data_IF_429398358140
#
_entry.id   IF_429398358140
#
_cell.length_a   1.000
_cell.length_b   1.000
_cell.length_c   1.000
_cell.angle_alpha   90.00
_cell.angle_beta   90.00
_cell.angle_gamma   90.00
#
_symmetry.space_group_name_H-M   'P 1'
#
loop_
_entity.id
_entity.type
_entity.pdbx_description
1 polymer ?
#
# COMPACT_ATOMS: atom_id res chain seq x y z
N UNK A 1 10.16 2.84 8.45
CA UNK A 1 9.24 1.24 8.91
C UNK A 1 8.44 1.32 7.47
N UNK A 2 8.52 0.03 7.16
CA UNK A 2 7.86 -0.55 6.13
C UNK A 2 6.56 -0.90 6.49
N UNK A 3 5.55 0.02 6.45
CA UNK A 3 3.96 -1.01 7.11
C UNK A 3 3.72 -1.74 5.97
N UNK A 4 3.75 -2.71 5.79
CA UNK A 4 3.32 -3.90 5.62
C UNK A 4 1.43 -4.00 5.61
N UNK A 5 0.32 -2.71 4.88
CA UNK A 5 -0.02 -2.39 5.55
C UNK A 5 -1.24 -4.12 4.19
N UNK A 6 -1.16 -4.99 4.84
CA UNK A 6 -2.02 -6.02 4.16
C UNK A 6 -3.87 -5.85 4.75
N UNK A 7 -4.53 -5.63 4.21
CA UNK A 7 -6.26 -5.20 4.60
C UNK A 7 -7.01 -6.84 4.33
N UNK A 8 -7.10 -7.40 5.18
CA UNK A 8 -7.82 -8.77 5.41
C UNK A 8 -9.48 -8.44 6.00
N UNK A 9 -10.40 -9.15 5.46
CA UNK A 9 -11.75 -9.27 5.83
C UNK A 9 -12.51 -10.46 5.70
N UNK A 10 -12.47 -10.70 6.65
CA UNK A 10 -13.74 -12.27 6.64
C UNK A 10 -15.33 -11.85 6.03
N UNK A 11 -15.68 -13.02 5.52
CA UNK A 11 -17.24 -13.51 6.01
C UNK A 11 -17.52 -14.81 4.51
N UNK A 12 -18.47 -15.55 5.05
CA UNK A 12 -19.27 -16.93 4.90
C UNK A 12 -19.72 -16.71 3.01
N UNK A 13 -19.79 -18.46 3.50
CA UNK A 13 -20.11 -19.09 2.28
C UNK A 13 -20.02 -18.78 0.94
N UNK A 14 -19.26 -19.64 0.06
CA UNK A 14 -18.91 -19.23 -1.32
C UNK A 14 -19.56 -20.51 -2.51
N UNK A 15 -20.37 -20.24 -3.10
CA UNK A 15 -20.81 -21.77 -3.78
C UNK A 15 -19.74 -21.29 -5.23
N UNK A 16 -19.46 -23.23 -5.87
CA UNK A 16 -18.27 -23.08 -6.46
C UNK A 16 -18.48 -22.07 -7.92
N UNK A 17 -17.25 -22.11 -8.87
CA UNK A 17 -17.19 -21.59 -9.76
C UNK A 17 -15.46 -22.15 -10.24
N UNK A 18 -14.69 -23.22 -10.87
CA UNK A 18 -14.12 -23.64 -12.12
C UNK A 18 -14.68 -22.79 -13.02
N UNK A 19 -13.43 -22.48 -14.75
CA UNK A 19 -12.40 -22.63 -14.55
C UNK A 19 -11.88 -21.36 -15.88
N UNK A 20 -10.73 -22.03 -16.36
CA UNK A 20 -10.06 -21.29 -17.64
C UNK A 20 -9.22 -19.95 -17.59
N UNK A 21 -8.06 -19.25 -18.13
CA UNK A 21 -7.25 -20.01 -18.99
C UNK A 21 -5.34 -19.76 -18.74
N UNK A 22 -4.51 -20.26 -19.32
CA UNK A 22 -2.82 -20.11 -19.21
C UNK A 22 -2.17 -19.26 -19.91
N UNK A 23 -1.33 -19.42 -19.12
CA UNK A 23 -0.28 -18.09 -20.03
C UNK A 23 0.25 -16.82 -19.35
N UNK A 24 -1.06 -16.75 -18.98
CA UNK A 24 -0.66 -14.36 -18.94
C UNK A 24 -0.97 -13.67 -17.02
N UNK A 25 -1.23 -15.20 -16.46
CA UNK A 25 -1.22 -15.01 -15.07
C UNK A 25 -0.13 -14.42 -13.93
N UNK A 26 0.93 -14.30 -14.49
CA UNK A 26 1.65 -13.68 -13.95
C UNK A 26 2.35 -12.21 -14.11
N UNK A 27 1.69 -12.20 -15.69
CA UNK A 27 1.91 -10.42 -16.29
C UNK A 27 0.87 -9.68 -15.24
N UNK A 28 1.51 -8.62 -15.06
CA UNK A 28 0.63 -7.76 -14.29
C UNK A 28 -0.18 -6.38 -15.17
N UNK A 29 -0.98 -6.13 -15.19
CA UNK A 29 -2.11 -5.30 -15.72
C UNK A 29 -1.61 -3.53 -15.42
N UNK A 30 -1.22 -2.73 -15.95
CA UNK A 30 -1.04 -1.15 -15.37
C UNK A 30 -2.29 -0.47 -15.77
N UNK A 31 -2.74 0.29 -14.59
CA UNK A 31 -3.63 1.48 -15.31
C UNK A 31 -3.53 2.49 -15.13
N UNK A 32 -3.90 3.54 -15.77
CA UNK A 32 -3.83 5.03 -14.86
C UNK A 32 -5.17 5.76 -14.89
N UNK A 33 -5.37 6.28 -14.09
CA UNK A 33 -6.35 6.78 -13.62
C UNK A 33 -6.52 8.30 -12.84
N UNK A 34 -7.48 9.01 -12.96
CA UNK A 34 -7.80 10.63 -12.05
C UNK A 34 -7.94 9.71 -10.41
N UNK A 35 -7.19 9.93 -9.50
CA UNK A 35 -7.82 9.93 -7.90
C UNK A 35 -7.36 11.12 -7.02
N UNK A 36 -8.48 11.04 -6.98
CA UNK A 36 -8.48 12.45 -6.04
C UNK A 36 -7.58 13.73 -6.65
N UNK A 37 -7.97 13.65 -8.25
CA UNK A 37 -7.27 14.80 -8.73
C UNK A 37 -6.38 14.47 -9.67
N UNK A 38 -5.37 13.63 -9.09
CA UNK A 38 -4.40 13.79 -9.13
C UNK A 38 -4.19 12.01 -9.85
N UNK A 39 -3.21 12.08 -11.57
CA UNK A 39 -2.69 11.19 -11.61
C UNK A 39 -2.22 9.94 -10.57
N UNK A 40 -2.25 8.50 -11.10
CA UNK A 40 -2.31 7.23 -10.30
C UNK A 40 -1.55 6.30 -11.15
N UNK A 41 -0.65 5.84 -10.69
CA UNK A 41 -0.71 4.22 -11.71
C UNK A 41 -1.42 3.06 -10.35
N UNK A 42 -1.86 2.22 -10.83
CA UNK A 42 -2.42 0.88 -10.05
C UNK A 42 -1.97 -0.54 -11.02
N UNK A 43 -1.14 -0.89 -10.35
CA UNK A 43 -0.52 -2.29 -10.90
C UNK A 43 -1.59 -3.59 -10.40
N UNK A 44 -1.36 -4.53 -11.19
CA UNK A 44 -2.73 -5.05 -10.36
C UNK A 44 -2.40 -7.16 -10.94
N UNK A 45 -2.20 -7.78 -10.52
CA UNK A 45 -2.14 -8.85 -10.90
C UNK A 45 -3.72 -9.78 -10.32
N UNK A 46 -4.03 -10.68 -11.21
CA UNK A 46 -5.18 -11.13 -10.82
C UNK A 46 -6.23 -10.94 -11.24
N UNK A 47 -7.67 -10.22 -11.26
CA UNK A 47 -8.76 -9.74 -11.31
C UNK A 47 -8.29 -8.18 -11.55
N UNK A 48 -8.57 -7.64 -12.56
CA UNK A 48 -8.27 -6.37 -12.68
C UNK A 48 -9.79 -5.47 -12.25
N UNK A 49 -10.99 -5.96 -12.21
CA UNK A 49 -12.08 -5.77 -11.51
C UNK A 49 -12.86 -6.62 -10.48
N UNK A 50 -12.89 -5.53 -9.68
CA UNK A 50 -13.27 -6.45 -8.32
C UNK A 50 -14.91 -6.41 -8.08
N UNK A 51 -15.23 -7.93 -7.87
CA UNK A 51 -17.04 -7.86 -7.63
C UNK A 51 -16.70 -9.08 -6.33
N UNK A 52 -18.38 -8.76 -6.18
CA UNK A 52 -18.70 -9.22 -4.56
C UNK A 52 -18.01 -11.00 -4.43
N UNK A 53 -17.96 -11.76 -5.36
CA UNK A 53 -17.43 -13.11 -5.40
C UNK A 53 -15.50 -13.30 -4.40
N UNK A 54 -14.51 -11.46 -4.69
CA UNK A 54 -13.50 -11.18 -4.57
C UNK A 54 -14.04 -10.92 -3.21
N UNK A 55 -13.33 -12.06 -2.16
CA UNK A 55 -13.46 -11.50 -0.81
C UNK A 55 -11.93 -11.20 0.17
N UNK A 56 -11.51 -11.54 -0.85
CA UNK A 56 -9.92 -10.92 -0.21
C UNK A 56 -9.53 -10.12 -1.44
N UNK A 57 -8.17 -9.06 -1.00
CA UNK A 57 -7.41 -7.99 -1.54
C UNK A 57 -6.49 -8.20 -1.10
N UNK A 58 -5.47 -8.40 -1.95
CA UNK A 58 -4.07 -8.26 -1.02
C UNK A 58 -3.73 -6.38 -1.87
N UNK A 59 -4.00 -5.26 -0.94
CA UNK A 59 -3.07 -3.83 -1.42
C UNK A 59 -2.22 -3.52 -0.74
N UNK A 60 -1.29 -3.36 -1.96
CA UNK A 60 0.00 -2.81 -1.24
C UNK A 60 -0.26 -0.83 -1.67
N UNK A 61 0.30 -0.56 -0.27
CA UNK A 61 0.39 1.00 0.03
C UNK A 61 2.24 1.38 -0.35
N UNK A 62 2.34 1.87 -1.41
CA UNK A 62 4.22 2.16 -1.37
C UNK A 62 4.52 3.06 -0.45
N UNK A 63 5.81 3.20 0.18
CA UNK A 63 6.11 4.07 0.59
C UNK A 63 6.92 5.54 0.08
N UNK A 64 7.78 5.91 0.08
CA UNK A 64 8.47 7.01 -0.84
C UNK A 64 9.67 6.04 -1.34
N UNK A 65 10.00 6.52 -2.54
CA UNK A 65 9.42 7.26 -3.68
C UNK A 65 7.59 7.51 -3.99
N UNK A 66 6.87 6.04 -3.73
CA UNK A 66 5.86 6.35 -3.92
C UNK A 66 5.43 5.07 -5.42
N UNK A 67 6.13 4.54 -5.56
CA UNK A 67 6.42 3.88 -7.16
C UNK A 67 6.08 2.53 -7.39
N UNK A 68 4.65 2.15 -7.89
CA UNK A 68 4.32 0.42 -7.70
C UNK A 68 5.11 -0.32 -8.43
N UNK A 69 5.67 0.04 -9.22
CA UNK A 69 6.76 -0.96 -10.58
C UNK A 69 7.86 -1.49 -9.72
N UNK A 70 8.20 -0.78 -9.20
CA UNK A 70 9.35 -1.94 -7.12
C UNK A 70 8.29 -2.83 -6.97
N UNK A 71 7.63 -2.74 -6.34
CA UNK A 71 6.70 -3.85 -6.32
C UNK A 71 6.26 -5.44 -6.84
N UNK A 72 6.36 -5.35 -7.68
CA UNK A 72 6.31 -6.35 -9.05
C UNK A 72 6.61 -7.77 -8.72
N UNK A 73 7.48 -7.57 -7.90
CA UNK A 73 8.28 -9.41 -8.14
C UNK A 73 7.78 -9.49 -6.60
N UNK A 74 7.45 -8.93 -5.34
CA UNK A 74 6.87 -9.19 -4.42
C UNK A 74 5.36 -9.28 -4.32
N UNK A 75 4.73 -8.40 -5.11
CA UNK A 75 3.54 -8.85 -5.47
C UNK A 75 2.50 -9.98 -6.51
N UNK A 76 3.80 -10.31 -7.39
CA UNK A 76 3.83 -11.35 -8.21
C UNK A 76 3.58 -12.89 -7.29
N UNK A 77 4.54 -12.73 -6.71
CA UNK A 77 5.61 -13.75 -5.89
C UNK A 77 4.15 -14.02 -4.67
N UNK A 78 3.56 -13.07 -4.20
CA UNK A 78 1.96 -13.21 -3.53
C UNK A 78 1.02 -14.00 -3.62
N UNK A 79 0.51 -13.32 -5.11
CA UNK A 79 -0.68 -14.14 -5.75
C UNK A 79 -0.39 -15.65 -6.14
N UNK A 80 1.22 -16.01 -6.87
CA UNK A 80 1.20 -17.11 -7.16
C UNK A 80 1.59 -17.80 -6.09
N UNK A 81 1.69 -17.63 -4.61
CA UNK A 81 1.76 -18.34 -3.41
C UNK A 81 0.21 -18.85 -3.17
N UNK A 82 -0.02 -17.39 -2.89
CA UNK A 82 -1.93 -17.85 -3.13
C UNK A 82 -2.29 -18.77 -3.76
N UNK A 83 -2.51 -19.48 -4.73
CA UNK A 83 -2.40 -19.91 -5.71
C UNK A 83 -3.34 -19.63 -6.99
N UNK A 84 -3.33 -18.05 -7.11
CA UNK A 84 -3.85 -17.22 -8.09
C UNK A 84 -5.03 -16.90 -7.49
N UNK A 85 -5.40 -17.16 -6.64
CA UNK A 85 -7.43 -16.77 -6.32
C UNK A 85 -7.66 -15.98 -5.59
N UNK A 86 -6.22 -14.58 -4.94
CA UNK A 86 -6.74 -13.23 -4.75
C UNK A 86 -6.32 -12.63 -5.38
N UNK A 87 -6.83 -11.30 -5.78
CA UNK A 87 -6.11 -9.80 -6.73
C UNK A 87 -5.14 -9.42 -5.58
N UNK A 88 -4.12 -8.67 -6.21
CA UNK A 88 -3.17 -8.27 -6.04
C UNK A 88 -3.10 -7.11 -6.51
N UNK A 89 -3.30 -5.82 -5.63
CA UNK A 89 -3.41 -4.83 -6.48
C UNK A 89 -1.98 -3.62 -5.55
N UNK A 90 -1.58 -2.81 -6.65
CA UNK A 90 -0.65 -1.80 -5.70
C UNK A 90 -1.22 -0.17 -6.77
N UNK A 91 -1.40 0.81 -5.37
CA UNK A 91 -1.71 2.06 -5.67
C UNK A 91 -0.38 2.60 -5.50
N UNK A 92 0.02 3.72 -7.00
CA UNK A 92 1.30 4.89 -6.43
C UNK A 92 0.67 5.82 -5.44
N UNK A 93 1.54 6.73 -4.53
CA UNK A 93 1.32 7.76 -4.47
C UNK A 93 0.64 8.79 -5.55
N UNK A 94 -0.41 9.50 -5.08
CA UNK A 94 -1.00 10.23 -5.95
C UNK A 94 0.29 11.19 -6.68
N UNK A 95 0.64 11.64 -8.10
CA UNK A 95 1.77 12.39 -8.95
C UNK A 95 2.77 11.88 -9.05
N UNK A 96 3.08 10.33 -8.59
CA UNK A 96 4.26 9.50 -8.31
C UNK A 96 4.40 8.71 -9.77
N UNK A 97 3.90 8.60 -10.53
CA UNK A 97 3.99 7.82 -11.52
C UNK A 97 4.07 8.94 -13.26
N UNK A 98 4.78 8.49 -14.02
CA UNK A 98 5.00 8.86 -15.37
C UNK A 98 3.47 8.30 -15.55
N UNK A 99 2.36 9.37 -16.37
CA UNK A 99 1.17 8.92 -16.50
C UNK A 99 1.80 8.88 -18.42
N UNK A 100 0.84 8.21 -19.23
CA UNK A 100 0.60 8.49 -20.73
C UNK A 100 0.41 10.02 -21.30
N UNK A 101 1.14 9.61 -22.18
CA UNK A 101 1.32 11.25 -22.85
C UNK A 101 -0.43 12.04 -23.17
N UNK A 102 -1.41 10.96 -22.88
CA UNK A 102 -3.02 11.76 -22.77
C UNK A 102 -3.48 12.44 -21.85
N UNK A 103 -2.37 12.12 -20.97
CA UNK A 103 -2.59 12.41 -19.41
C UNK A 103 -1.89 13.55 -18.39
N UNK A 104 -2.34 15.06 -18.11
CA UNK A 104 -1.65 15.40 -17.51
C UNK A 104 -1.52 15.15 -15.63
N UNK A 105 -0.95 15.81 -15.03
CA UNK A 105 -0.13 15.40 -13.71
C UNK A 105 -1.41 15.22 -12.46
N UNK A 106 -2.32 16.47 -13.01
CA UNK A 106 -3.71 16.51 -12.50
C UNK A 106 -4.88 16.79 -13.28
N UNK A 107 -5.73 16.22 -12.82
CA UNK A 107 -7.53 16.37 -13.95
C UNK A 107 -8.01 17.85 -13.86
N UNK A 108 -7.66 18.71 -12.33
CA UNK A 108 -7.77 20.28 -12.49
C UNK A 108 -6.84 21.01 -11.72
N UNK A 109 -6.15 21.67 -12.57
CA UNK A 109 -4.95 22.49 -11.57
C UNK A 109 -5.17 23.08 -10.57
N UNK A 110 -6.37 24.10 -10.52
CA UNK A 110 -7.08 25.02 -9.51
C UNK A 110 -7.12 23.82 -8.26
N UNK A 111 -7.97 22.75 -8.53
CA UNK A 111 -8.42 21.80 -7.56
C UNK A 111 -7.32 21.06 -6.60
N UNK A 112 -6.41 20.90 -7.40
CA UNK A 112 -5.37 19.90 -7.15
C UNK A 112 -4.42 21.00 -6.01
N UNK A 113 -4.65 22.19 -6.40
CA UNK A 113 -3.54 23.32 -5.45
C UNK A 113 -4.15 24.14 -4.32
N UNK A 114 -4.99 23.60 -4.58
CA UNK A 114 -6.60 24.04 -2.86
C UNK A 114 -6.30 22.89 -2.24
N UNK A 115 -6.30 21.77 -2.78
CA UNK A 115 -6.01 20.46 -1.56
C UNK A 115 -4.74 20.31 -1.11
N UNK A 116 -3.39 20.14 -1.74
CA UNK A 116 -2.26 19.84 -1.35
C UNK A 116 -2.20 18.47 -1.60
N UNK A 117 -2.47 17.77 -2.92
CA UNK A 117 -2.73 16.62 -3.20
C UNK A 117 -1.49 15.61 -3.06
N UNK A 118 -0.59 16.06 -3.08
CA UNK A 118 1.20 15.58 -3.40
C UNK A 118 1.58 15.73 -1.37
N UNK A 119 0.67 16.44 -0.85
CA UNK A 119 1.34 16.53 0.67
C UNK A 119 0.64 15.54 1.16
N UNK A 120 1.38 15.03 2.53
CA UNK A 120 1.14 13.86 3.33
C UNK A 120 -0.50 13.97 3.24
N UNK A 121 -1.35 14.75 4.04
CA UNK A 121 -2.52 14.79 4.30
C UNK A 121 -3.42 14.00 2.34
N UNK A 122 -2.86 15.12 1.76
CA UNK A 122 -3.20 14.61 0.25
C UNK A 122 -3.22 13.71 -0.33
N UNK A 123 -2.17 12.18 0.07
CA UNK A 123 -1.80 11.48 -0.07
C UNK A 123 -3.18 10.15 0.96
N UNK A 124 -3.54 10.61 1.91
CA UNK A 124 -3.94 9.64 2.86
C UNK A 124 -5.46 9.79 2.01
N UNK A 125 -6.14 11.34 2.38
CA UNK A 125 -7.08 11.70 1.27
C UNK A 125 -7.50 10.38 -0.41
N UNK A 126 -6.29 10.68 -1.10
CA UNK A 126 -5.44 9.88 -2.18
C UNK A 126 -6.17 8.49 -2.10
N UNK A 127 -5.71 8.03 -0.87
CA UNK A 127 -6.08 6.69 -0.97
C UNK A 127 -7.35 6.04 -0.25
N UNK A 128 -8.01 6.96 0.19
CA UNK A 128 -9.43 7.11 0.88
C UNK A 128 -10.42 6.94 0.05
N UNK A 129 -10.03 7.68 -1.37
CA UNK A 129 -10.82 8.57 -2.02
C UNK A 129 -10.37 7.11 -3.33
N UNK A 130 -9.49 6.26 -3.17
CA UNK A 130 -9.27 5.38 -4.04
C UNK A 130 -9.82 3.85 -3.43
N UNK A 131 -10.04 3.23 -2.51
CA UNK A 131 -10.97 2.43 -1.47
C UNK A 131 -12.34 2.81 -1.48
N UNK A 132 -13.27 4.51 -1.16
CA UNK A 132 -14.01 4.48 -1.62
C UNK A 132 -14.96 4.10 -3.00
N UNK A 133 -14.18 4.27 -3.63
CA UNK A 133 -14.44 4.29 -5.90
C UNK A 133 -14.26 3.08 -6.22
N UNK A 134 -12.63 2.18 -5.69
CA UNK A 134 -12.46 0.88 -6.64
C UNK A 134 -12.47 -0.26 -5.50
N UNK A 135 -12.97 -0.85 -4.72
CA UNK A 135 -13.15 -1.33 -3.46
C UNK A 135 -14.27 -1.40 -3.17
N UNK A 136 -14.96 -2.74 -3.22
CA UNK A 136 -16.28 -2.86 -2.53
C UNK A 136 -16.43 -2.65 -1.40
N UNK A 137 -17.72 -2.41 -1.12
CA UNK A 137 -18.12 -1.90 0.79
C UNK A 137 -17.68 -3.23 1.53
N UNK A 138 -18.13 -4.28 0.84
CA UNK A 138 -17.94 -5.36 1.74
C UNK A 138 -16.03 -5.95 2.04
N UNK A 139 -15.62 -5.07 1.01
CA UNK A 139 -13.97 -5.64 1.19
C UNK A 139 -13.81 -4.16 1.54
N UNK A 140 -14.37 -3.14 2.34
CA UNK A 140 -13.64 -2.28 2.60
C UNK A 140 -12.90 -2.40 4.28
N UNK A 141 -12.31 -1.22 4.40
CA UNK A 141 -11.32 -1.05 6.32
C UNK A 141 -12.69 -0.09 6.52
N UNK A 142 -13.05 -0.58 7.69
CA UNK A 142 -13.68 0.18 8.63
C UNK A 142 -13.23 1.77 8.47
N UNK A 143 -13.98 2.97 8.34
CA UNK A 143 -13.73 4.39 7.75
C UNK A 143 -13.20 5.03 9.07
N UNK A 144 -12.56 4.30 10.35
CA UNK A 144 -12.13 5.10 11.49
C UNK A 144 -10.82 5.21 11.52
N UNK A 145 -10.10 5.34 10.90
CA UNK A 145 -8.87 5.15 10.78
C UNK A 145 -7.68 6.65 10.11
N UNK A 146 -8.96 7.41 9.51
CA UNK A 146 -8.13 8.30 8.60
C UNK A 146 -9.04 9.69 8.57
N UNK A 147 -9.70 10.43 9.51
CA UNK A 147 -10.20 11.28 9.82
C UNK A 147 -9.69 11.75 11.59
N UNK A 148 -8.20 11.96 11.11
CA UNK A 148 -7.95 13.59 11.79
C UNK A 148 -6.49 14.60 10.97
N UNK A 149 -6.36 15.36 11.03
CA UNK A 149 -5.17 16.19 10.62
C UNK A 149 -5.36 17.17 9.39
N UNK A 150 -5.98 18.31 9.44
CA UNK A 150 -5.41 19.38 8.37
C UNK A 150 -4.66 20.08 8.61
N UNK A 151 -3.84 20.60 8.16
CA UNK A 151 -3.74 21.74 7.75
C UNK A 151 -2.76 22.59 6.52
N UNK A 152 -2.79 23.03 5.87
CA UNK A 152 -2.20 23.69 4.44
C UNK A 152 -0.95 24.11 4.08
N UNK A 153 -1.02 24.53 2.79
CA UNK A 153 -0.28 25.41 1.92
C UNK A 153 1.28 24.08 0.72
N UNK A 154 1.52 25.25 -0.36
CA UNK A 154 1.39 25.43 -1.41
C UNK A 154 2.26 24.45 -2.55
N UNK A 155 2.30 25.41 -3.53
CA UNK A 155 3.59 25.41 -4.55
C UNK A 155 3.77 24.17 -5.71
N UNK A 156 4.50 24.96 -6.98
CA UNK A 156 4.52 24.11 -8.61
C UNK A 156 5.62 23.63 -8.82
N UNK A 157 5.15 22.84 -9.90
CA UNK A 157 6.20 23.24 -10.84
C UNK A 157 6.90 21.60 -12.04
N UNK A 158 6.85 21.94 -13.30
CA UNK A 158 7.21 20.63 -14.25
C UNK A 158 7.47 19.29 -14.36
N UNK A 159 6.25 18.33 -15.28
CA UNK A 159 6.18 16.68 -15.25
C UNK A 159 7.05 15.81 -14.96
N UNK A 160 8.29 15.55 -15.86
CA UNK A 160 9.14 14.63 -15.59
C UNK A 160 10.08 14.75 -13.71
N UNK A 161 10.49 16.40 -13.92
CA UNK A 161 11.02 16.52 -12.69
C UNK A 161 9.91 16.82 -11.23
N UNK A 162 8.73 16.50 -12.27
CA UNK A 162 7.74 16.59 -10.86
C UNK A 162 6.64 15.38 -10.14
N UNK A 163 7.65 14.17 -10.33
CA UNK A 163 7.58 12.77 -9.81
C UNK A 163 8.40 12.79 -9.00
N UNK A 164 9.80 13.33 -9.36
CA UNK A 164 10.86 13.68 -8.08
C UNK A 164 10.58 14.03 -6.85
N UNK A 165 9.79 15.62 -7.34
CA UNK A 165 9.56 16.74 -6.96
C UNK A 165 8.72 16.63 -5.68
N UNK A 166 7.43 15.10 -6.31
CA UNK A 166 6.38 15.29 -5.30
C UNK A 166 6.90 14.05 -4.26
N UNK A 167 8.01 13.24 -4.86
CA UNK A 167 8.85 12.23 -4.05
C UNK A 167 9.18 13.44 -2.75
N UNK A 168 10.41 14.41 -3.14
CA UNK A 168 11.06 15.24 -2.14
C UNK A 168 10.01 15.63 -1.53
N UNK A 169 8.89 16.59 -1.75
CA UNK A 169 8.34 17.17 -1.31
C UNK A 169 7.23 16.89 -0.11
N UNK A 170 6.70 15.45 -0.84
CA UNK A 170 5.95 14.10 0.75
C UNK A 170 7.55 13.97 1.50
N UNK A 171 8.92 13.41 0.82
CA UNK A 171 9.26 13.06 2.02
C UNK A 171 9.92 14.62 2.91
N UNK A 172 9.75 15.13 2.70
CA UNK A 172 10.32 16.91 3.06
C UNK A 172 9.12 16.69 4.51
N UNK A 173 7.84 16.69 3.60
CA UNK A 173 6.68 17.07 4.55
C UNK A 173 6.75 15.63 6.06
N UNK A 174 6.69 14.74 5.23
CA UNK A 174 7.18 13.91 6.56
C UNK A 174 8.14 13.74 7.30
N UNK A 175 9.28 14.24 7.10
CA UNK A 175 10.65 15.08 7.95
C UNK A 175 9.84 16.11 9.18
N UNK A 176 8.67 17.02 8.38
CA UNK A 176 8.66 17.94 9.54
C UNK A 176 7.02 17.83 10.14
N UNK A 177 6.60 16.83 9.45
CA UNK A 177 5.12 16.44 10.43
C UNK A 177 5.11 15.25 10.88
N UNK A 178 5.74 14.66 10.44
CA UNK A 178 5.46 12.95 11.19
C UNK A 178 6.94 12.83 12.71
N UNK A 179 6.76 13.15 13.21
CA UNK A 179 7.34 13.45 14.77
C UNK A 179 7.39 12.72 15.75
N UNK A 180 6.55 12.23 15.74
CA UNK A 180 6.15 11.02 16.48
C UNK A 180 5.36 9.74 15.92
N UNK A 181 5.29 8.95 16.27
CA UNK A 181 4.26 7.43 16.12
C UNK A 181 2.87 7.84 16.67
N UNK A 182 1.96 7.65 15.72
CA UNK A 182 0.44 7.49 15.92
C UNK A 182 -0.06 6.19 17.00
N UNK A 183 0.61 6.37 18.03
CA UNK A 183 0.21 5.09 19.49
C UNK A 183 -1.31 4.86 19.39
N UNK A 184 -2.11 5.62 19.30
CA UNK A 184 -3.41 5.81 19.17
C UNK A 184 -4.25 4.93 18.17
N UNK A 185 -3.80 5.17 17.03
CA UNK A 185 -4.40 4.47 15.73
C UNK A 185 -3.94 3.40 16.06
N UNK A 186 -2.12 3.04 16.21
CA UNK A 186 -1.64 1.75 16.48
C UNK A 186 -2.78 0.35 17.41
N UNK A 187 -2.66 1.35 18.76
CA UNK A 187 -3.37 0.96 19.83
C UNK A 187 -4.93 0.08 19.31
N UNK A 188 -5.68 0.97 18.78
CA UNK A 188 -7.05 0.29 18.28
C UNK A 188 -6.80 -0.48 17.25
N UNK A 189 -5.83 -0.73 16.58
CA UNK A 189 -6.12 -1.47 15.80
C UNK A 189 -4.43 -3.06 15.76
N UNK A 190 -4.45 -3.26 16.81
CA UNK A 190 -3.00 -4.02 17.00
C UNK A 190 -3.18 -5.11 16.67
N UNK A 191 -4.62 -5.73 16.75
CA UNK A 191 -4.54 -7.17 16.35
C UNK A 191 -4.80 -7.47 14.83
N UNK A 192 -4.39 -6.55 13.96
CA UNK A 192 -4.94 -6.43 12.44
C UNK A 192 -3.41 -6.02 12.01
N UNK A 193 -2.49 -5.23 13.02
CA UNK A 193 -1.12 -5.20 12.59
C UNK A 193 0.34 -5.95 12.70
N UNK A 194 1.12 -6.22 11.39
CA UNK A 194 2.23 -7.07 11.44
C UNK A 194 3.59 -5.54 11.12
N UNK A 195 3.73 -5.12 12.37
CA UNK A 195 5.36 -4.68 11.56
C UNK A 195 6.67 -5.40 11.96
N UNK A 196 6.93 -4.76 10.39
CA UNK A 196 8.09 -6.16 10.20
C UNK A 196 9.56 -5.17 10.14
N UNK A 197 10.33 -5.21 10.65
CA UNK A 197 11.63 -4.94 10.81
C UNK A 197 12.92 -5.48 10.58
N UNK A 198 13.92 -4.33 9.53
CA UNK A 198 15.47 -5.29 9.29
C UNK A 198 16.76 -5.12 10.65
N UNK A 199 16.75 -5.90 10.96
CA UNK A 199 18.26 -5.54 12.02
C UNK A 199 19.50 -4.95 11.38
N UNK A 200 19.03 -5.35 9.77
CA UNK A 200 20.51 -4.22 9.35
C UNK A 200 20.17 -3.62 8.50
N UNK A 201 18.61 -3.01 8.87
CA UNK A 201 17.84 -1.05 8.02
C UNK A 201 18.82 -0.36 8.90
N UNK A 202 19.57 0.50 8.02
CA UNK A 202 20.41 1.78 8.55
C UNK A 202 19.66 2.65 8.52
N UNK A 203 18.43 2.67 8.15
CA UNK A 203 16.94 3.87 7.41
C UNK A 203 16.09 3.67 8.66
N UNK A 204 16.22 2.30 9.31
CA UNK A 204 15.25 2.50 10.23
C UNK A 204 15.48 1.37 11.90
N UNK A 205 16.60 2.13 12.92
CA UNK A 205 17.49 1.98 13.47
C UNK A 205 16.63 0.51 14.01
N UNK A 206 17.57 -0.27 14.91
CA UNK A 206 17.13 -1.21 15.57
C UNK A 206 16.35 -0.81 16.97
N UNK A 207 16.50 0.51 17.01
CA UNK A 207 15.93 0.77 18.68
C UNK A 207 14.42 1.37 18.29
N UNK A 208 14.18 1.11 16.77
CA UNK A 208 13.09 2.01 16.67
C UNK A 208 11.83 0.37 16.89
N UNK A 209 12.40 -0.87 16.75
CA UNK A 209 11.63 -2.52 16.66
C UNK A 209 11.51 -2.31 18.35
N UNK A 210 12.36 -1.67 19.18
CA UNK A 210 12.42 -1.73 20.49
C UNK A 210 11.78 -1.46 21.58
N UNK A 211 12.02 0.09 20.77
CA UNK A 211 10.60 0.85 21.46
C UNK A 211 9.17 0.52 20.87
N UNK A 212 9.11 -0.15 19.84
CA UNK A 212 7.36 -0.72 19.74
C UNK A 212 7.34 -1.71 20.05
N UNK A 213 8.11 -2.87 20.41
CA UNK A 213 7.74 -3.16 21.21
C UNK A 213 8.00 -3.69 22.24
N UNK A 214 8.49 -2.94 23.65
CA UNK A 214 8.25 -2.17 24.03
C UNK A 214 6.46 -1.14 24.77
N UNK A 215 6.42 -0.70 24.03
CA UNK A 215 4.73 -0.24 23.86
C UNK A 215 3.72 -0.72 23.64
N UNK A 216 3.69 -2.08 22.90
CA UNK A 216 3.17 -3.00 22.56
C UNK A 216 3.44 -4.73 22.59
N UNK A 217 3.74 -4.61 23.46
CA UNK A 217 4.30 -5.98 24.23
C UNK A 217 3.22 -7.45 23.26
N UNK A 218 2.27 -7.11 23.37
CA UNK A 218 1.13 -8.01 22.85
C UNK A 218 0.77 -8.13 21.29
N UNK A 219 1.61 -7.02 20.41
CA UNK A 219 1.54 -6.98 19.20
C UNK A 219 2.40 -7.84 18.58
N UNK A 220 1.84 -8.19 17.03
CA UNK A 220 2.71 -8.81 16.31
C UNK A 220 3.91 -8.51 15.21
N UNK A 221 4.89 -7.81 15.96
CA UNK A 221 6.13 -7.38 15.72
C UNK A 221 7.26 -8.09 16.25
N UNK A 222 8.18 -8.07 14.63
CA UNK A 222 9.06 -8.92 13.73
C UNK A 222 10.12 -8.30 13.83
N UNK A 223 11.04 -9.39 14.07
CA UNK A 223 13.15 -8.35 13.70
C UNK A 223 12.83 -9.37 12.90
N UNK A 224 13.89 -9.12 11.70
CA UNK A 224 14.49 -9.49 10.51
C UNK A 224 16.06 -9.72 10.74
N UNK A 225 16.56 -10.93 10.60
CA UNK A 225 18.08 -10.86 10.88
C UNK A 225 18.88 -11.41 9.42
N UNK A 226 17.89 -11.36 8.60
CA UNK A 226 18.37 -11.88 6.91
C UNK A 226 18.82 -10.78 6.07
N UNK A 227 19.36 -10.04 7.16
CA UNK A 227 20.43 -8.91 5.94
C UNK A 227 19.61 -7.90 5.04
N UNK A 228 17.86 -8.27 4.64
CA UNK A 228 17.88 -7.21 4.00
C UNK A 228 17.68 -5.93 4.19
N UNK A 229 17.72 -4.95 2.85
CA UNK A 229 17.93 -3.55 2.32
C UNK A 229 16.49 -3.02 3.36
N UNK A 230 16.75 -1.89 3.63
CA UNK A 230 15.45 -0.93 3.78
C UNK A 230 14.11 -1.57 2.24
N UNK A 231 15.18 -0.76 1.11
CA UNK A 231 14.87 -0.96 0.31
C UNK A 231 14.18 -2.62 -0.87
N UNK A 232 14.19 -3.39 0.02
CA UNK A 232 13.48 -5.32 -0.48
C UNK A 232 13.19 -4.92 -1.65
N UNK A 233 12.15 -4.09 -1.66
CA UNK A 233 11.36 -4.57 -3.07
C UNK A 233 12.44 -4.62 -3.97
N UNK A 234 14.00 -3.80 -4.26
CA UNK A 234 14.66 -3.89 -5.74
C UNK A 234 15.23 -5.21 -5.72
N UNK A 235 15.15 -5.91 -4.30
CA UNK A 235 16.42 -7.27 -4.65
C UNK A 235 15.53 -8.12 -3.88
N UNK A 236 15.23 -8.41 -2.86
CA UNK A 236 14.79 -9.32 -1.93
C UNK A 236 12.79 -9.41 -2.15
N UNK A 237 12.71 -8.89 -2.61
CA UNK A 237 10.92 -8.78 -2.93
C UNK A 237 10.53 -10.12 -2.90
N UNK A 238 10.53 -11.36 -3.18
CA UNK A 238 10.72 -12.70 -3.22
C UNK A 238 10.84 -13.05 -2.19
N UNK A 239 11.70 -12.97 -1.37
CA UNK A 239 11.69 -13.37 0.21
C UNK A 239 11.01 -12.87 1.22
N UNK A 240 10.87 -11.69 0.72
CA UNK A 240 10.00 -10.96 1.87
C UNK A 240 8.70 -11.22 1.54
N UNK A 241 8.03 -11.71 0.25
CA UNK A 241 6.39 -12.11 -0.19
C UNK A 241 6.64 -13.50 0.37
N UNK A 242 7.55 -14.23 0.77
CA UNK A 242 7.45 -15.70 1.02
C UNK A 242 6.83 -15.76 2.47
N UNK A 243 7.79 -14.79 3.27
CA UNK A 243 7.62 -14.46 4.75
C UNK A 243 6.52 -13.84 4.95
N UNK A 244 5.60 -12.83 4.50
CA UNK A 244 4.41 -12.28 4.58
C UNK A 244 3.34 -13.68 4.49
N UNK A 245 3.58 -14.47 3.24
CA UNK A 245 2.42 -16.00 2.65
C UNK A 245 2.41 -16.21 4.41
N UNK A 246 3.51 -16.64 4.92
CA UNK A 246 3.83 -18.03 6.47
C UNK A 246 2.92 -17.49 7.11
N UNK A 247 3.27 -16.12 7.20
CA UNK A 247 2.49 -14.83 8.55
C UNK A 247 1.25 -14.96 8.52
N UNK A 248 0.48 -15.26 7.26
CA UNK A 248 -0.71 -14.76 7.19
C UNK A 248 -1.63 -16.03 6.22
N UNK A 249 -0.89 -16.86 6.12
CA UNK A 249 -1.52 -18.12 5.63
C UNK A 249 -2.71 -19.03 6.80
N UNK A 250 -2.29 -18.50 8.18
CA UNK A 250 -3.08 -19.26 9.13
C UNK A 250 -4.26 -18.21 9.14
N UNK A 251 -3.94 -17.48 9.21
CA UNK A 251 -5.62 -16.32 9.33
C UNK A 251 -6.16 -16.60 8.63
N UNK A 252 -5.71 -16.54 6.88
CA UNK A 252 -6.76 -16.87 5.60
C UNK A 252 -7.64 -18.37 5.87
N UNK A 253 -7.40 -19.27 6.14
CA UNK A 253 -7.51 -20.65 6.25
C UNK A 253 -8.66 -20.66 7.53
N UNK A 254 -8.88 -19.75 8.72
CA UNK A 254 -9.35 -19.79 9.21
C UNK A 254 -10.73 -19.00 9.07
N UNK A 255 -10.59 -18.03 7.66
CA UNK A 255 -12.29 -17.38 7.30
C UNK A 255 -12.80 -17.93 6.16
N UNK A 256 -12.20 -19.05 5.75
CA UNK A 256 -12.84 -19.78 4.51
C UNK A 256 -13.54 -20.89 5.36
N UNK A 257 -13.22 -21.36 6.04
CA UNK A 257 -14.46 -22.65 7.19
C UNK A 257 -15.40 -21.82 7.38
#
# INVERSE_FOLDING_TARGET
>A
MIIIGLVMFPSFKAGEMEDMVTDSRDDPQTDFIYCFGANTEVLKFGSCQLHSGHKILFLIIPGNPGVVGFYRTFMQTLHRMFGYRHPVWAVSHAGHCVPPDSMDMVEDASLAAEGDVFGLNGQIEHKLAFLRKYVPRETRPHPDWALHWLLHYSGDDQERSRTQANAMYMGGQEMKKVLERDNITIRKNLEKLIFYYGATDHWCPIQYYLDIKKDFPHGDIRLCENGFRHAFVLDTGREVAKMVVEWISGDLTTQVL
#
